data_IF_494581376557
#
_entry.id   IF_494581376557
#
_cell.length_a   1.000
_cell.length_b   1.000
_cell.length_c   1.000
_cell.angle_alpha   90.00
_cell.angle_beta   90.00
_cell.angle_gamma   90.00
#
_symmetry.space_group_name_H-M   'P 1'
#
loop_
_entity.id
_entity.type
_entity.pdbx_description
1 polymer ?
#
# COMPACT_ATOMS: atom_id res chain seq x y z
N UNK A 1 -14.37 -11.12 5.84
CA UNK A 1 -12.00 -11.97 6.14
C UNK A 1 -11.97 -10.42 5.49
N UNK A 2 -10.86 -10.07 6.38
CA UNK A 2 -9.71 -8.73 5.80
C UNK A 2 -9.02 -9.57 4.75
N UNK A 3 -8.97 -8.57 3.56
CA UNK A 3 -8.01 -8.84 2.17
C UNK A 3 -6.23 -8.54 2.48
N UNK A 4 -5.52 -8.66 2.24
CA UNK A 4 -4.15 -7.97 2.38
C UNK A 4 -3.83 -8.25 0.60
N UNK A 5 -3.07 -7.19 0.06
CA UNK A 5 -1.99 -7.10 -1.46
C UNK A 5 -0.91 -6.73 -0.72
N UNK A 6 -0.03 -7.36 -1.06
CA UNK A 6 1.36 -6.87 -1.04
C UNK A 6 1.32 -5.78 -1.90
N UNK A 7 1.72 -4.59 -1.75
CA UNK A 7 2.29 -3.44 -2.35
C UNK A 7 3.65 -3.63 -2.82
N UNK A 8 4.92 -3.33 -1.74
CA UNK A 8 6.22 -3.19 -2.52
C UNK A 8 6.74 -3.99 -0.83
N UNK A 9 7.89 -4.35 -1.43
CA UNK A 9 9.15 -4.43 -0.30
C UNK A 9 10.22 -4.05 -0.56
N UNK A 10 11.05 -3.23 0.39
CA UNK A 10 12.01 -2.67 0.18
C UNK A 10 13.16 -3.37 0.23
N UNK A 11 14.52 -3.25 -0.23
CA UNK A 11 15.70 -4.05 -0.09
C UNK A 11 16.39 -4.52 1.44
N UNK A 12 15.69 -3.72 2.52
CA UNK A 12 15.89 -3.53 4.11
C UNK A 12 14.69 -4.68 4.47
N UNK A 13 13.85 -5.36 3.78
CA UNK A 13 13.49 -6.06 4.09
C UNK A 13 11.92 -5.75 4.91
N UNK A 14 11.51 -3.85 4.67
CA UNK A 14 9.98 -3.40 5.09
C UNK A 14 9.42 -3.52 3.85
N UNK A 15 8.21 -4.47 4.47
CA UNK A 15 7.19 -4.71 3.57
C UNK A 15 5.71 -3.53 4.09
N UNK A 16 4.75 -3.41 2.49
CA UNK A 16 4.07 -2.58 2.62
C UNK A 16 3.09 -3.58 1.87
N UNK A 17 1.40 -3.42 2.82
CA UNK A 17 0.06 -3.91 2.40
C UNK A 17 -0.54 -2.92 2.10
N UNK A 18 -1.67 -3.58 1.21
CA UNK A 18 -3.35 -2.68 1.11
C UNK A 18 -3.94 -3.75 1.79
N UNK A 19 -4.64 -3.29 2.88
CA UNK A 19 -5.17 -4.05 3.61
C UNK A 19 -6.81 -3.53 3.48
N UNK A 20 -8.08 -4.08 2.77
CA UNK A 20 -9.40 -4.17 2.70
C UNK A 20 -9.87 -4.52 3.94
N UNK A 21 -10.84 -3.93 4.63
CA UNK A 21 -11.46 -4.76 5.48
C UNK A 21 -12.92 -4.60 5.50
N UNK A 22 -13.98 -5.80 6.28
CA UNK A 22 -15.26 -6.21 5.70
C UNK A 22 -16.22 -5.01 5.89
N UNK A 23 -15.87 -3.48 6.48
CA UNK A 23 -16.51 -2.77 6.44
C UNK A 23 -16.18 -1.68 5.60
N UNK A 24 -15.60 -2.56 4.45
CA UNK A 24 -15.14 -1.46 3.40
C UNK A 24 -13.75 -0.26 3.77
N UNK A 25 -13.24 -0.12 4.58
CA UNK A 25 -12.27 0.50 5.18
C UNK A 25 -11.38 0.02 4.51
N UNK A 26 -9.87 0.72 3.55
CA UNK A 26 -8.83 0.63 3.03
C UNK A 26 -8.03 1.47 3.72
N UNK A 27 -6.56 0.59 4.53
CA UNK A 27 -5.62 1.32 4.82
C UNK A 27 -4.69 0.65 4.85
N UNK A 28 -3.21 1.40 4.94
CA UNK A 28 -1.96 0.80 4.68
C UNK A 28 -1.35 0.18 5.91
N UNK A 29 -0.72 -1.17 5.58
CA UNK A 29 -0.47 -1.78 6.43
C UNK A 29 1.38 -1.79 6.37
N UNK A 30 2.28 -1.61 7.21
CA UNK A 30 3.69 -1.03 6.67
C UNK A 30 3.95 -2.47 8.24
N UNK A 31 5.08 -3.29 7.91
CA UNK A 31 5.79 -4.09 8.94
C UNK A 31 7.12 -3.61 8.17
N UNK A 32 8.18 -3.19 9.62
CA UNK A 32 9.71 -2.99 9.43
C UNK A 32 9.88 -4.27 9.51
N UNK A 33 11.92 -3.94 8.82
CA UNK A 33 12.29 -5.03 8.86
C UNK A 33 12.64 -5.36 10.61
N UNK A 34 13.34 -6.96 10.89
CA UNK A 34 13.58 -7.36 11.66
C UNK A 34 14.58 -6.59 12.49
N UNK A 35 15.51 -5.91 11.68
CA UNK A 35 16.92 -5.07 11.84
C UNK A 35 16.09 -3.50 12.79
N UNK A 36 15.47 -3.04 12.34
CA UNK A 36 14.31 -1.67 12.64
C UNK A 36 13.33 -2.09 13.70
N UNK A 37 13.50 -3.21 14.39
CA UNK A 37 12.66 -3.76 15.82
C UNK A 37 11.48 -4.51 15.25
N UNK A 38 10.94 -4.22 14.04
CA UNK A 38 9.66 -5.94 13.36
C UNK A 38 8.29 -4.72 13.67
N UNK A 39 8.61 -3.64 13.75
CA UNK A 39 7.45 -2.80 14.08
C UNK A 39 6.06 -2.59 13.10
N UNK A 40 5.17 -3.06 13.55
CA UNK A 40 3.75 -2.94 12.36
C UNK A 40 2.67 -1.76 12.80
N UNK A 41 2.80 -0.55 11.85
CA UNK A 41 1.67 0.37 11.71
C UNK A 41 1.01 -0.21 10.91
N UNK A 42 -0.51 0.78 11.12
CA UNK A 42 -1.25 1.18 10.37
C UNK A 42 -1.32 2.80 9.61
N UNK A 43 -1.80 3.39 8.59
CA UNK A 43 -1.94 4.48 8.23
C UNK A 43 -2.94 4.41 7.31
N UNK A 44 -3.63 5.72 6.86
CA UNK A 44 -4.79 5.98 6.46
C UNK A 44 -3.89 6.16 4.47
N UNK A 45 -4.81 5.60 3.83
CA UNK A 45 -3.77 5.88 2.40
C UNK A 45 -3.74 7.36 2.21
N UNK A 46 -4.20 8.50 2.61
CA UNK A 46 -4.62 9.66 2.73
C UNK A 46 -3.21 10.23 2.82
N UNK A 47 -2.77 9.81 4.15
CA UNK A 47 -1.41 10.03 5.36
C UNK A 47 0.08 9.65 4.35
N UNK A 48 -0.35 7.87 3.75
CA UNK A 48 0.77 7.68 3.32
C UNK A 48 1.57 8.40 1.91
N UNK A 49 0.49 8.64 1.14
CA UNK A 49 0.74 9.48 -0.08
C UNK A 49 1.48 11.05 0.75
N UNK A 50 0.55 11.52 1.28
CA UNK A 50 1.16 12.66 1.78
C UNK A 50 2.48 12.97 2.21
N UNK A 51 2.94 11.45 2.99
CA UNK A 51 4.41 11.81 3.03
C UNK A 51 5.90 11.84 2.06
N UNK A 52 5.21 11.89 0.86
CA UNK A 52 6.34 11.96 -0.51
C UNK A 52 6.00 10.96 -1.46
N UNK A 53 7.09 10.82 -2.19
CA UNK A 53 7.22 9.77 -3.90
C UNK A 53 8.19 8.86 -3.71
N UNK A 54 7.96 8.04 -2.52
CA UNK A 54 9.19 6.91 -2.84
C UNK A 54 8.54 5.85 -3.65
N UNK A 55 9.41 4.95 -3.82
CA UNK A 55 8.54 3.66 -4.00
C UNK A 55 7.59 3.18 -3.67
N UNK A 56 7.49 2.92 -2.41
CA UNK A 56 5.73 2.48 -1.90
C UNK A 56 5.05 2.93 -2.69
N UNK A 57 5.02 4.30 -2.72
CA UNK A 57 3.65 5.42 -2.78
C UNK A 57 3.29 5.15 -4.73
N UNK A 58 4.68 5.43 -5.06
CA UNK A 58 4.59 4.91 -6.83
C UNK A 58 3.83 3.60 -6.75
N UNK A 59 4.02 2.49 -5.89
CA UNK A 59 3.50 1.24 -6.51
C UNK A 59 2.52 1.35 -6.14
N UNK A 60 1.35 2.23 -4.90
CA UNK A 60 0.69 2.41 -4.36
C UNK A 60 -0.47 2.47 -6.17
N UNK A 61 0.45 4.06 -6.66
CA UNK A 61 -0.25 4.57 -7.74
C UNK A 61 -0.43 3.85 -8.79
N UNK A 62 0.84 3.02 -9.03
CA UNK A 62 0.42 2.06 -10.19
C UNK A 62 -0.34 0.91 -10.04
N UNK A 63 -0.54 0.71 -8.62
CA UNK A 63 -1.59 -0.27 -8.40
C UNK A 63 -3.09 0.04 -8.90
N UNK A 64 -3.51 1.94 -8.54
CA UNK A 64 -4.41 2.51 -8.72
C UNK A 64 -4.65 2.80 -10.46
N UNK A 65 -3.45 2.88 -11.04
CA UNK A 65 -3.23 3.10 -12.59
C UNK A 65 -4.29 1.81 -13.13
N UNK A 66 -3.77 0.38 -12.42
CA UNK A 66 -4.04 -1.15 -13.32
C UNK A 66 -5.47 -1.01 -13.29
N UNK A 67 -6.49 -0.05 -12.21
CA UNK A 67 -8.43 -0.25 -12.02
C UNK A 67 -8.52 0.69 -13.13
N UNK A 68 -7.65 1.73 -14.13
CA UNK A 68 -7.60 2.43 -15.23
C UNK A 68 -7.60 1.59 -16.49
N UNK A 69 -6.60 0.96 -16.32
CA UNK A 69 -6.33 -0.05 -17.58
C UNK A 69 -7.26 -1.41 -17.62
N UNK A 70 -8.31 -1.41 -16.82
CA UNK A 70 -9.31 -2.77 -16.60
C UNK A 70 -10.84 -1.57 -17.37
N UNK A 71 -10.83 -0.79 -17.38
CA UNK A 71 -12.08 0.16 -17.41
C UNK A 71 -11.80 1.40 -18.31
N UNK A 72 -11.41 0.98 -19.68
CA UNK A 72 -10.58 1.81 -20.71
C UNK A 72 -11.79 3.37 -20.99
N UNK A 73 -11.56 4.15 -20.65
CA UNK A 73 -12.82 5.53 -21.34
C UNK A 73 -12.18 5.65 -23.05
N UNK A 74 -13.21 5.05 -23.04
CA UNK A 74 -13.77 5.50 -24.86
C UNK A 74 -13.60 6.95 -24.87
N UNK A 75 -12.65 7.75 -25.34
CA UNK A 75 -12.40 8.87 -25.41
C UNK A 75 -12.45 9.56 -27.14
#
# INVERSE_FOLDING_TARGET
MKKARKLYESPSGDRWYLIGDPSGAVFIHHEANVASGGHVEHEDIAAFLSRGTGPEQQELLRLIETLVEEHPAHT
#
